data_IF_249398143920
#
_entry.id   IF_249398143920
#
_cell.length_a   1.000
_cell.length_b   1.000
_cell.length_c   1.000
_cell.angle_alpha   90.00
_cell.angle_beta   90.00
_cell.angle_gamma   90.00
#
_symmetry.space_group_name_H-M   'P 1'
#
loop_
_entity.id
_entity.type
_entity.pdbx_description
1 polymer ?
#
# COMPACT_ATOMS: atom_id res chain seq x y z
N UNK A 1 7.43 5.73 -10.57
CA UNK A 1 6.03 6.61 -10.24
C UNK A 1 5.87 5.07 -9.63
N UNK A 2 5.69 3.71 -9.31
CA UNK A 2 4.94 2.89 -9.11
C UNK A 2 4.42 2.83 -7.39
N UNK A 3 4.90 3.32 -6.75
CA UNK A 3 4.09 3.22 -5.20
C UNK A 3 3.11 4.71 -5.14
N UNK A 4 3.28 5.35 -5.67
CA UNK A 4 2.05 6.71 -5.87
C UNK A 4 0.54 6.22 -6.64
N UNK A 5 0.63 4.51 -7.79
CA UNK A 5 -0.54 4.39 -7.83
C UNK A 5 -1.24 3.06 -7.03
N UNK A 6 0.08 2.84 -6.51
CA UNK A 6 -0.85 0.87 -5.66
C UNK A 6 -1.03 1.71 -4.37
N UNK A 7 -0.44 2.70 -3.78
CA UNK A 7 -0.53 3.82 -2.24
C UNK A 7 -1.62 4.11 -2.28
N UNK A 8 -2.79 4.84 -2.90
CA UNK A 8 -3.53 6.10 -3.23
C UNK A 8 -5.36 5.62 -3.06
N UNK A 9 -5.02 4.82 -1.57
CA UNK A 9 -6.69 5.35 -0.81
C UNK A 9 -6.29 6.84 -0.18
N UNK A 10 -7.33 7.36 -0.95
CA UNK A 10 -7.63 8.60 -0.44
C UNK A 10 -8.36 8.17 0.63
N UNK A 11 -8.33 9.96 1.69
CA UNK A 11 -8.57 9.53 3.39
C UNK A 11 -10.50 9.60 3.17
N UNK A 12 -10.56 10.19 1.64
CA UNK A 12 -12.64 9.75 1.78
C UNK A 12 -12.77 8.19 1.82
N UNK A 13 -11.91 7.25 0.79
CA UNK A 13 -11.68 6.12 0.90
C UNK A 13 -12.07 5.35 1.88
N UNK A 14 -11.03 5.69 2.57
CA UNK A 14 -11.06 4.96 4.46
C UNK A 14 -12.15 5.42 5.09
N UNK A 15 -12.51 6.32 4.70
CA UNK A 15 -13.44 7.09 5.85
C UNK A 15 -15.03 6.42 5.23
N UNK A 16 -15.05 6.24 4.54
CA UNK A 16 -16.24 5.21 3.82
C UNK A 16 -16.18 3.70 4.34
N UNK A 17 -14.97 3.28 4.23
CA UNK A 17 -14.60 1.70 4.23
C UNK A 17 -15.15 1.79 6.32
N UNK A 18 -14.54 3.22 6.76
CA UNK A 18 -14.83 2.81 8.22
C UNK A 18 -16.46 3.52 8.90
N UNK A 19 -17.13 3.85 7.66
CA UNK A 19 -18.47 4.18 7.77
C UNK A 19 -19.22 2.73 7.66
N UNK A 20 -18.96 2.28 6.57
CA UNK A 20 -19.84 0.80 5.79
C UNK A 20 -19.38 -0.72 6.77
N UNK A 21 -18.20 -0.55 7.13
CA UNK A 21 -17.49 -1.93 8.30
C UNK A 21 -17.86 -1.79 9.72
N UNK A 22 -17.93 -0.34 10.00
CA UNK A 22 -18.03 0.38 11.53
C UNK A 22 -16.39 -0.51 12.14
N UNK A 23 -15.30 -0.49 11.59
CA UNK A 23 -14.59 -1.28 12.40
C UNK A 23 -13.41 -0.60 11.95
N UNK A 24 -12.89 0.02 13.33
CA UNK A 24 -11.86 0.41 12.87
C UNK A 24 -10.44 -0.43 12.67
N UNK A 25 -10.03 -1.53 12.77
CA UNK A 25 -9.48 -2.70 12.79
C UNK A 25 -9.03 -2.85 11.30
N UNK A 26 -10.56 -2.69 10.69
CA UNK A 26 -10.54 -3.15 9.05
C UNK A 26 -9.98 -2.09 8.54
N UNK A 27 -10.60 -1.06 8.69
CA UNK A 27 -10.36 0.47 8.30
C UNK A 27 -8.71 0.43 8.08
N UNK A 28 -8.00 -0.20 9.43
CA UNK A 28 -6.37 0.09 9.81
C UNK A 28 -5.69 -1.08 8.57
N UNK A 29 -6.10 -2.16 8.37
CA UNK A 29 -5.40 -3.41 7.40
C UNK A 29 -5.78 -2.76 6.60
N UNK A 30 -7.42 -1.84 5.59
CA UNK A 30 -7.30 -1.53 4.68
C UNK A 30 -5.96 -0.24 3.84
N UNK A 31 -5.55 0.20 5.23
CA UNK A 31 -4.54 1.34 4.64
C UNK A 31 -3.09 0.84 5.23
N UNK A 32 -3.28 -0.42 6.01
CA UNK A 32 -1.76 -0.90 5.77
C UNK A 32 -1.18 -2.16 4.90
N UNK A 33 -2.18 -2.71 4.08
CA UNK A 33 -2.03 -3.26 2.83
C UNK A 33 -1.56 -2.88 2.06
N UNK A 34 -1.86 -1.61 1.59
CA UNK A 34 -0.97 -1.19 0.36
C UNK A 34 0.52 -0.49 0.60
N UNK A 35 0.70 0.09 1.89
CA UNK A 35 2.04 0.18 2.53
C UNK A 35 3.26 -1.35 2.34
N UNK A 36 2.53 -2.48 2.72
CA UNK A 36 3.17 -3.43 2.68
C UNK A 36 3.59 -4.03 1.31
N UNK A 37 2.50 -4.03 0.14
CA UNK A 37 2.81 -4.12 -1.32
C UNK A 37 3.34 -2.89 -1.80
N UNK A 38 3.49 -1.71 -1.42
CA UNK A 38 4.68 -0.68 -1.77
C UNK A 38 6.02 -1.07 -1.42
N UNK A 39 6.04 -1.28 0.11
CA UNK A 39 7.49 -1.69 0.29
C UNK A 39 7.55 -2.93 -0.18
N UNK A 40 6.91 -3.96 -0.39
CA UNK A 40 7.22 -5.43 -1.35
C UNK A 40 8.17 -4.72 -2.67
N UNK A 41 7.24 -3.98 -3.31
CA UNK A 41 7.63 -3.86 -4.37
C UNK A 41 9.03 -2.90 -4.90
N UNK A 42 8.66 -1.84 -3.78
CA UNK A 42 10.11 -1.24 -3.87
C UNK A 42 11.35 -2.21 -3.43
N UNK A 43 11.34 -2.86 -2.52
CA UNK A 43 12.39 -4.06 -2.27
C UNK A 43 12.81 -4.32 -3.35
N UNK A 44 11.93 -5.21 -4.17
CA UNK A 44 11.73 -6.03 -5.47
C UNK A 44 12.68 -5.50 -6.49
N UNK A 45 12.54 -4.32 -6.59
CA UNK A 45 12.70 -3.50 -7.66
C UNK A 45 14.08 -3.10 -7.59
N UNK A 46 14.82 -3.25 -6.34
CA UNK A 46 16.00 -2.64 -5.65
C UNK A 46 16.90 -4.51 -5.88
N UNK A 47 16.32 -5.14 -5.49
CA UNK A 47 17.07 -6.33 -5.61
C UNK A 47 17.26 -6.66 -6.97
N UNK A 48 16.21 -6.44 -7.97
CA UNK A 48 16.42 -6.80 -9.30
C UNK A 48 17.19 -6.15 -9.55
N UNK A 49 17.33 -4.93 -9.50
CA UNK A 49 18.29 -3.96 -10.16
C UNK A 49 19.83 -4.25 -9.49
N UNK A 50 19.75 -4.55 -8.21
CA UNK A 50 21.37 -4.92 -7.85
C UNK A 50 21.87 -6.41 -8.56
N UNK A 51 20.88 -6.89 -8.88
CA UNK A 51 21.46 -8.23 -9.22
C UNK A 51 21.66 -8.38 -11.12
N UNK A 52 21.29 -7.29 -11.45
CA UNK A 52 21.31 -7.09 -13.38
C UNK A 52 22.49 -6.26 -13.21
N UNK A 53 22.75 -5.02 -12.40
CA UNK A 53 23.93 -4.19 -12.68
C UNK A 53 24.93 -4.08 -11.69
N UNK A 54 24.61 -5.44 -10.74
CA UNK A 54 26.18 -5.43 -9.89
C UNK A 54 26.52 -7.47 -10.52
#
# INVERSE_FOLDING_TARGET
>A
MIFSLLHNPCSTTLFTIYKETKSWKWTIVSALLPIVMGFVLCFFVAQVYRIITG
#
